data_IF_515659008851
#
_entry.id   IF_515659008851
#
_cell.length_a   1.000
_cell.length_b   1.000
_cell.length_c   1.000
_cell.angle_alpha   90.00
_cell.angle_beta   90.00
_cell.angle_gamma   90.00
#
_symmetry.space_group_name_H-M   'P 1'
#
loop_
_entity.id
_entity.type
_entity.pdbx_description
1 polymer ?
#
# COMPACT_ATOMS: atom_id res chain seq x y z
N UNK A 1 -6.80 -13.48 9.64
CA UNK A 1 -5.41 -12.38 9.30
C UNK A 1 -4.70 -13.16 8.41
N UNK A 2 -4.26 -12.70 7.14
CA UNK A 2 -3.19 -12.98 6.31
C UNK A 2 -3.47 -13.61 5.08
N UNK A 3 -4.33 -15.15 5.59
CA UNK A 3 -4.17 -16.11 4.35
C UNK A 3 -4.96 -16.09 3.38
N UNK A 4 -4.51 -15.28 2.79
CA UNK A 4 -5.46 -15.00 1.66
C UNK A 4 -6.04 -16.16 0.41
N UNK A 5 -4.96 -16.65 0.62
CA UNK A 5 -4.98 -18.19 -0.38
C UNK A 5 -5.59 -19.39 0.21
N UNK A 6 -6.21 -19.18 1.92
CA UNK A 6 -6.33 -20.31 2.48
C UNK A 6 -5.34 -21.72 2.46
N UNK A 7 -4.36 -21.45 2.65
CA UNK A 7 -3.21 -22.42 2.32
C UNK A 7 -3.27 -23.12 3.77
N UNK A 8 -3.43 -24.99 3.54
CA UNK A 8 -3.00 -25.17 5.02
C UNK A 8 -1.51 -25.33 5.99
N UNK A 9 -0.51 -24.97 4.84
CA UNK A 9 0.67 -24.64 5.46
C UNK A 9 0.97 -23.18 5.68
N UNK A 10 1.09 -22.81 7.00
CA UNK A 10 1.34 -21.21 6.87
C UNK A 10 2.70 -21.08 8.11
N UNK A 11 3.26 -20.05 8.13
CA UNK A 11 3.71 -19.88 9.55
C UNK A 11 3.29 -18.28 9.95
N UNK A 12 3.48 -18.03 11.43
CA UNK A 12 3.44 -16.88 11.69
C UNK A 12 4.51 -15.67 12.29
N UNK A 13 4.51 -14.62 11.50
CA UNK A 13 5.37 -13.82 11.62
C UNK A 13 4.85 -12.26 12.40
N UNK A 14 5.96 -11.77 12.99
CA UNK A 14 5.64 -10.38 13.73
C UNK A 14 5.68 -9.51 12.49
N UNK A 15 4.74 -8.75 12.49
CA UNK A 15 4.33 -7.71 11.21
C UNK A 15 4.20 -6.19 12.41
N UNK A 16 5.18 -5.22 11.40
CA UNK A 16 5.39 -3.41 12.00
C UNK A 16 4.61 -2.87 10.69
N UNK A 17 4.64 -1.34 12.00
CA UNK A 17 4.28 -0.38 10.89
C UNK A 17 5.55 0.50 10.04
N UNK A 18 5.32 0.69 8.52
CA UNK A 18 6.02 1.46 7.79
C UNK A 18 6.58 2.57 8.57
N UNK A 19 6.01 3.20 9.16
CA UNK A 19 6.38 4.26 10.34
C UNK A 19 7.69 4.21 11.02
N UNK A 20 7.62 2.94 11.80
CA UNK A 20 8.18 2.32 13.02
C UNK A 20 9.57 1.81 11.79
N UNK A 21 9.32 1.07 10.89
CA UNK A 21 10.59 0.40 9.71
C UNK A 21 11.49 1.93 9.33
N UNK A 22 11.06 2.69 8.99
CA UNK A 22 11.33 4.07 8.46
C UNK A 22 12.36 5.06 10.20
N UNK A 23 11.86 5.21 10.95
CA UNK A 23 12.43 5.45 12.09
C UNK A 23 13.61 4.81 12.48
N UNK A 24 13.65 3.20 12.42
CA UNK A 24 14.57 2.51 12.98
C UNK A 24 15.66 2.40 12.13
N UNK A 25 15.65 2.48 10.46
CA UNK A 25 16.04 2.70 9.40
C UNK A 25 16.61 4.45 9.53
N UNK A 26 16.18 5.23 9.95
CA UNK A 26 16.40 6.74 9.77
C UNK A 26 16.23 7.44 8.72
N UNK A 27 15.19 6.79 7.90
CA UNK A 27 14.17 7.41 6.42
C UNK A 27 13.46 8.63 7.57
N UNK A 28 13.61 9.64 6.36
CA UNK A 28 12.06 10.48 7.03
C UNK A 28 11.74 10.54 5.56
N UNK A 29 12.03 10.31 4.55
CA UNK A 29 11.38 9.94 3.36
C UNK A 29 11.55 8.96 2.16
N UNK A 30 10.73 8.39 1.40
CA UNK A 30 10.67 7.21 0.36
C UNK A 30 10.89 7.74 -0.72
N UNK A 31 11.80 8.04 -1.41
CA UNK A 31 11.92 8.06 -3.15
C UNK A 31 10.86 7.05 -3.86
N UNK A 32 10.94 5.86 -3.68
CA UNK A 32 9.83 5.13 -4.31
C UNK A 32 9.72 3.97 -3.32
N UNK A 33 8.20 3.64 -3.17
CA UNK A 33 7.54 2.31 -1.83
C UNK A 33 7.01 1.28 -3.11
N UNK A 34 7.52 0.15 -3.11
CA UNK A 34 7.00 -1.00 -3.76
C UNK A 34 6.19 -1.56 -2.40
N UNK A 35 5.00 -1.71 -2.82
CA UNK A 35 3.98 -2.83 -1.78
C UNK A 35 3.26 -3.67 -2.79
N UNK A 36 3.93 -5.09 -2.64
CA UNK A 36 3.31 -6.67 -3.07
C UNK A 36 3.78 -7.46 -1.84
N UNK A 37 2.73 -7.29 -0.86
CA UNK A 37 2.20 -8.13 0.22
C UNK A 37 1.05 -8.47 0.15
N UNK A 38 0.65 -10.03 -0.47
CA UNK A 38 -0.26 -10.15 -0.12
C UNK A 38 -1.69 -10.78 1.25
N UNK A 39 -2.43 -9.46 0.75
CA UNK A 39 -3.69 -9.67 1.52
C UNK A 39 -3.23 -8.39 2.81
N UNK A 40 -2.30 -7.72 2.86
CA UNK A 40 -2.30 -6.45 3.80
C UNK A 40 -2.34 -5.16 2.99
N UNK A 41 -2.65 -4.61 2.10
CA UNK A 41 -2.04 -3.78 1.12
C UNK A 41 -2.92 -2.67 1.64
N UNK A 42 -4.47 -2.70 2.10
CA UNK A 42 -5.12 -2.13 2.06
C UNK A 42 -4.81 -1.12 3.57
N UNK A 43 -4.26 -2.50 4.27
CA UNK A 43 -4.40 -1.85 5.91
C UNK A 43 -2.77 -1.14 6.54
N UNK A 44 -1.67 -1.41 5.04
CA UNK A 44 -0.92 -0.42 4.90
C UNK A 44 -0.95 0.20 4.57
N UNK A 45 -1.60 1.10 3.71
CA UNK A 45 -2.16 1.94 2.66
C UNK A 45 -2.65 3.08 3.57
N UNK A 46 -3.76 2.47 4.79
CA UNK A 46 -4.50 3.47 5.64
C UNK A 46 -3.91 3.78 6.34
N UNK A 47 -2.72 2.75 7.20
CA UNK A 47 -1.85 3.60 8.27
C UNK A 47 -0.76 4.31 7.48
N UNK A 48 -0.48 4.16 6.26
CA UNK A 48 0.62 5.03 5.76
C UNK A 48 0.13 7.06 5.57
N UNK A 49 -0.84 6.65 5.29
CA UNK A 49 -1.87 7.73 4.88
C UNK A 49 -2.07 8.39 6.52
N UNK A 50 -2.29 7.68 7.46
CA UNK A 50 -2.78 7.98 9.30
C UNK A 50 -1.43 8.56 9.23
N UNK A 51 -0.43 8.48 9.32
CA UNK A 51 1.34 8.31 9.97
C UNK A 51 1.96 9.54 9.02
N UNK A 52 1.24 9.87 7.73
CA UNK A 52 1.56 11.12 7.13
C UNK A 52 2.84 11.00 6.39
N UNK A 53 3.01 9.28 6.03
CA UNK A 53 4.55 9.09 5.54
C UNK A 53 4.98 10.03 4.18
N UNK A 54 5.78 10.55 4.18
CA UNK A 54 6.71 11.57 3.32
C UNK A 54 7.05 10.05 1.72
N UNK A 55 6.35 9.92 1.12
CA UNK A 55 6.68 9.04 -0.42
C UNK A 55 6.07 9.67 -1.50
N UNK A 56 7.58 9.65 -2.66
CA UNK A 56 6.85 10.26 -3.88
C UNK A 56 6.48 9.55 -5.13
N UNK A 57 7.20 8.27 -5.18
CA UNK A 57 6.37 7.23 -5.97
C UNK A 57 5.56 6.06 -5.09
N UNK A 58 4.71 5.59 -5.15
CA UNK A 58 3.83 4.69 -4.18
C UNK A 58 3.03 3.40 -5.08
N UNK A 59 3.70 2.29 -5.07
CA UNK A 59 3.17 1.48 -6.20
C UNK A 59 2.76 0.26 -5.47
N UNK A 60 1.95 -0.51 -5.94
CA UNK A 60 0.93 -1.03 -5.02
C UNK A 60 0.38 -2.31 -5.99
N UNK A 61 0.45 -3.69 -6.07
CA UNK A 61 -0.29 -4.64 -6.42
C UNK A 61 -1.28 -5.10 -5.42
N UNK A 62 -2.76 -4.75 -5.76
CA UNK A 62 -3.54 -5.63 -5.07
C UNK A 62 -4.08 -6.83 -5.09
N UNK A 63 -3.50 -7.67 -4.07
CA UNK A 63 -4.34 -8.84 -3.92
C UNK A 63 -5.27 -9.28 -3.83
N UNK A 64 -6.56 -9.32 -4.36
CA UNK A 64 -7.71 -9.55 -3.77
C UNK A 64 -8.42 -10.96 -3.84
N UNK A 65 -9.53 -11.37 -3.08
CA UNK A 65 -10.04 -12.64 -3.33
C UNK A 65 -11.06 -13.14 -4.83
N UNK A 66 -11.45 -12.05 -5.00
CA UNK A 66 -13.20 -11.76 -6.04
C UNK A 66 -13.48 -10.47 -5.97
N UNK A 67 -14.76 -10.67 -6.81
CA UNK A 67 -15.39 -9.69 -7.26
C UNK A 67 -15.68 -8.26 -6.30
N UNK A 68 -16.27 -8.43 -4.92
CA UNK A 68 -16.10 -6.98 -4.42
C UNK A 68 -15.20 -6.87 -3.82
N UNK A 69 -13.63 -6.66 -4.57
CA UNK A 69 -12.38 -6.49 -4.12
C UNK A 69 -12.30 -5.09 -5.18
N UNK A 70 -13.04 -4.82 -6.15
CA UNK A 70 -13.17 -3.41 -7.02
C UNK A 70 -13.69 -1.97 -6.21
N UNK A 71 -14.54 -2.10 -4.76
CA UNK A 71 -15.12 -1.50 -4.59
C UNK A 71 -14.19 -0.83 -3.83
N UNK A 72 -13.27 -1.78 -2.90
CA UNK A 72 -12.29 -1.32 -1.55
C UNK A 72 -11.30 -0.69 -2.66
N UNK A 73 -10.90 -1.33 -3.56
CA UNK A 73 -9.66 -0.80 -4.75
C UNK A 73 -10.25 0.69 -5.16
N UNK A 74 -11.48 0.81 -5.11
CA UNK A 74 -11.52 2.48 -5.57
C UNK A 74 -11.46 3.24 -4.69
N UNK A 75 -12.33 2.04 -3.02
CA UNK A 75 -11.96 3.50 -2.06
C UNK A 75 -11.11 3.94 -1.62
N UNK A 76 -9.77 2.86 -1.90
CA UNK A 76 -8.39 3.03 -1.63
C UNK A 76 -8.16 4.29 -2.35
N UNK A 77 -7.92 3.95 -3.83
CA UNK A 77 -7.60 5.11 -4.80
C UNK A 77 -7.79 6.10 -4.12
N UNK A 78 -9.48 6.79 -4.06
CA UNK A 78 -9.97 7.76 -3.02
C UNK A 78 -9.20 8.35 -2.08
N UNK A 79 -9.14 7.57 -1.28
CA UNK A 79 -7.90 7.37 -0.30
C UNK A 79 -6.71 8.44 -0.90
N UNK A 80 -6.56 7.58 -1.38
CA UNK A 80 -4.90 8.13 -2.17
C UNK A 80 -5.06 9.01 -2.62
N UNK A 81 -6.11 9.42 -3.90
CA UNK A 81 -6.44 11.00 -3.75
C UNK A 81 -6.68 12.35 -3.30
N UNK A 82 -7.35 11.57 -1.90
CA UNK A 82 -7.28 12.79 -1.01
C UNK A 82 -6.35 12.98 -0.63
N UNK A 83 -5.02 11.87 -0.57
CA UNK A 83 -4.16 12.36 0.17
C UNK A 83 -3.21 12.82 -0.91
N UNK A 84 -3.55 13.13 -1.92
CA UNK A 84 -2.78 14.34 -2.60
C UNK A 84 -1.77 13.38 -3.54
N UNK A 85 -2.27 11.73 -3.75
CA UNK A 85 -1.61 11.20 -4.79
C UNK A 85 -2.46 11.23 -6.09
N UNK A 86 -1.62 10.84 -7.09
CA UNK A 86 -2.59 10.51 -8.23
C UNK A 86 -1.56 9.54 -9.28
N UNK A 87 -2.89 8.43 -10.02
CA UNK A 87 -2.53 7.58 -10.58
C UNK A 87 -1.45 7.85 -12.18
N UNK A 88 -0.14 7.34 -12.18
CA UNK A 88 0.76 7.51 -13.28
C UNK A 88 0.79 6.37 -13.89
N UNK A 89 0.31 4.85 -13.99
CA UNK A 89 0.68 3.40 -14.84
C UNK A 89 -0.22 2.94 -13.56
N UNK A 90 -0.61 2.65 -14.42
CA UNK A 90 -1.75 0.66 -14.35
C UNK A 90 -1.74 -0.03 -15.43
N UNK A 91 -1.04 -1.17 -14.51
CA UNK A 91 -1.38 -2.73 -15.55
C UNK A 91 -1.96 -3.61 -14.39
N UNK A 92 -3.92 -3.98 -15.08
CA UNK A 92 -4.28 -4.56 -14.26
C UNK A 92 -4.81 -4.47 -12.73
N UNK A 93 -3.81 -5.00 -12.08
CA UNK A 93 -3.88 -4.57 -10.30
C UNK A 93 -2.45 -4.25 -9.89
N UNK A 94 -2.05 -3.63 -10.93
CA UNK A 94 -0.88 -2.94 -10.65
C UNK A 94 -0.81 -1.67 -10.29
N UNK A 95 -0.70 -0.97 -9.87
CA UNK A 95 -0.78 0.76 -10.06
C UNK A 95 0.31 1.45 -9.29
N UNK A 96 0.86 2.57 -9.73
CA UNK A 96 1.74 3.40 -9.78
C UNK A 96 1.19 4.85 -9.57
N UNK A 97 1.74 5.67 -8.37
CA UNK A 97 1.11 6.78 -7.97
C UNK A 97 2.06 7.79 -7.56
N UNK A 98 2.04 8.86 -8.52
CA UNK A 98 2.71 9.94 -7.81
C UNK A 98 2.49 10.98 -6.78
N UNK A 99 2.94 11.33 -5.65
CA UNK A 99 2.49 12.48 -4.59
C UNK A 99 2.60 14.06 -5.38
N UNK A 100 1.77 14.89 -5.18
CA UNK A 100 1.95 16.13 -6.10
C UNK A 100 2.94 16.88 -5.80
N UNK A 101 2.99 16.81 -4.68
CA UNK A 101 4.25 17.87 -4.23
C UNK A 101 5.56 17.59 -4.81
N UNK A 102 5.85 16.49 -5.56
CA UNK A 102 6.77 16.05 -6.32
C UNK A 102 6.74 16.60 -7.80
N UNK A 103 5.74 17.46 -7.85
CA UNK A 103 5.60 17.88 -9.64
C UNK A 103 6.09 19.32 -9.75
#
# INVERSE_FOLDING_TARGET
MGNIQHTDHYFEATVDRLSSIMKEQNHSHIDILKLDIEGAEFEVIDTMIADNIDIRVFCVEFHTRETESLKEIQQTITKLEDAGYFVISRKGLDFSFMHQDYL
#
